data_IF_703524465740
#
_entry.id   IF_703524465740
#
_cell.length_a   1.000
_cell.length_b   1.000
_cell.length_c   1.000
_cell.angle_alpha   90.00
_cell.angle_beta   90.00
_cell.angle_gamma   90.00
#
_symmetry.space_group_name_H-M   'P 1'
#
loop_
_entity.id
_entity.type
_entity.pdbx_description
1 polymer ?
#
# COMPACT_ATOMS: atom_id res chain seq x y z
N UNK A 1 -13.33 -52.93 2.23
CA UNK A 1 -12.27 -52.81 1.19
C UNK A 1 -12.33 -53.52 -0.28
N UNK A 2 -12.71 -53.21 -0.89
CA UNK A 2 -12.47 -54.41 -2.45
C UNK A 2 -11.06 -54.36 -2.76
N UNK A 3 -10.49 -55.12 -3.09
CA UNK A 3 -9.34 -55.27 -3.34
C UNK A 3 -7.95 -55.51 -2.53
N UNK A 4 -8.29 -56.45 -1.46
CA UNK A 4 -7.16 -56.21 -0.80
C UNK A 4 -5.66 -56.49 -0.84
N UNK A 5 -4.50 -56.32 -0.62
CA UNK A 5 -3.25 -57.36 -0.55
C UNK A 5 -3.14 -58.36 -0.32
N UNK A 6 -2.79 -59.55 -0.75
CA UNK A 6 -2.67 -60.66 -0.11
C UNK A 6 -1.20 -60.76 0.99
N UNK A 7 -0.60 -59.42 0.41
CA UNK A 7 0.82 -59.68 0.88
C UNK A 7 1.77 -58.79 2.28
N UNK A 8 2.50 -58.93 3.17
CA UNK A 8 2.82 -58.01 4.28
C UNK A 8 2.72 -56.79 4.48
N UNK A 9 2.53 -56.44 3.12
CA UNK A 9 2.38 -54.62 3.34
C UNK A 9 1.21 -54.49 2.18
N UNK A 10 0.60 -53.28 2.06
CA UNK A 10 -0.31 -52.74 1.07
C UNK A 10 -0.32 -51.22 1.09
N UNK A 11 -0.27 -50.70 0.16
CA UNK A 11 0.36 -49.19 -0.74
C UNK A 11 -1.19 -48.68 -0.49
N UNK A 12 -1.27 -47.45 0.50
CA UNK A 12 -2.67 -46.60 0.62
C UNK A 12 -3.25 -46.12 -0.56
N UNK A 13 -4.10 -45.69 -1.14
CA UNK A 13 -4.09 -44.41 -2.29
C UNK A 13 -4.50 -43.34 -1.46
N UNK A 14 -3.63 -42.45 -2.13
CA UNK A 14 -3.44 -40.85 -1.53
C UNK A 14 -4.55 -40.26 -2.38
N UNK A 15 -4.97 -40.25 -3.27
CA UNK A 15 -5.82 -39.65 -4.51
C UNK A 15 -6.92 -38.50 -3.39
N UNK A 16 -7.11 -39.08 -2.80
CA UNK A 16 -8.89 -38.34 -2.62
C UNK A 16 -8.37 -38.14 -0.59
N UNK A 17 -8.46 -36.90 -0.08
CA UNK A 17 -8.26 -36.57 1.12
C UNK A 17 -9.93 -37.00 2.06
N UNK A 18 -9.43 -37.98 2.41
CA UNK A 18 -10.53 -38.91 3.79
C UNK A 18 -9.30 -40.01 4.51
N UNK A 19 -10.25 -39.86 5.35
CA UNK A 19 -9.61 -41.34 6.62
C UNK A 19 -10.20 -42.52 6.26
N UNK A 20 -8.67 -43.24 6.30
CA UNK A 20 -8.71 -44.93 6.24
C UNK A 20 -8.48 -45.09 7.29
N UNK A 21 -9.37 -46.79 7.57
CA UNK A 21 -9.52 -47.75 8.24
C UNK A 21 -8.57 -48.94 7.47
N UNK A 22 -7.59 -49.76 7.91
CA UNK A 22 -6.92 -50.96 7.71
C UNK A 22 -7.01 -51.48 8.54
N UNK A 23 -6.90 -52.88 8.48
CA UNK A 23 -6.75 -54.05 8.89
C UNK A 23 -6.27 -54.69 8.36
N UNK A 24 -5.25 -55.89 9.09
CA UNK A 24 -4.86 -57.51 8.37
C UNK A 24 -5.82 -58.52 9.35
N UNK A 25 -5.64 -59.15 8.63
CA UNK A 25 -6.65 -60.53 8.98
C UNK A 25 -5.59 -61.66 8.55
N UNK A 26 -4.79 -62.13 9.56
CA UNK A 26 -3.85 -63.07 9.23
C UNK A 26 -4.90 -64.50 9.96
N UNK A 27 -4.77 -65.77 9.09
CA UNK A 27 -5.57 -66.69 9.14
C UNK A 27 -4.10 -67.87 9.03
N UNK A 28 -4.09 -68.52 10.10
CA UNK A 28 -3.50 -69.36 10.50
C UNK A 28 -3.72 -70.89 9.72
N UNK A 29 -3.65 -71.96 8.83
CA UNK A 29 -4.26 -72.44 8.32
C UNK A 29 -3.24 -74.14 9.23
N UNK A 30 -2.47 -74.26 10.08
CA UNK A 30 -2.12 -75.11 10.81
C UNK A 30 -3.12 -75.82 12.17
N UNK A 31 -3.40 -76.77 11.56
CA UNK A 31 -4.32 -77.44 12.75
C UNK A 31 -3.90 -77.37 13.88
N UNK A 32 -5.21 -77.02 14.96
CA UNK A 32 -4.99 -76.59 16.47
C UNK A 32 -4.23 -75.26 16.71
N UNK A 33 -4.07 -74.17 15.46
CA UNK A 33 -3.56 -72.67 16.04
C UNK A 33 -4.86 -71.58 15.54
N UNK A 34 -5.16 -70.65 17.40
CA UNK A 34 -5.99 -69.69 16.66
C UNK A 34 -5.17 -68.48 15.66
N UNK A 35 -6.52 -68.34 15.40
CA UNK A 35 -6.29 -66.62 13.92
C UNK A 35 -5.87 -65.74 15.15
N UNK A 36 -4.85 -64.81 15.12
CA UNK A 36 -4.99 -63.68 16.22
C UNK A 36 -5.65 -62.27 15.66
N UNK A 37 -6.05 -61.65 16.61
CA UNK A 37 -7.18 -60.39 16.94
C UNK A 37 -6.95 -59.40 15.83
N UNK A 38 -7.33 -58.91 14.92
CA UNK A 38 -6.39 -57.88 13.57
C UNK A 38 -6.68 -56.58 14.16
N UNK A 39 -5.14 -55.82 14.05
CA UNK A 39 -5.40 -54.63 14.52
C UNK A 39 -5.43 -53.47 13.90
N UNK A 40 -6.31 -52.65 13.80
CA UNK A 40 -6.71 -51.32 13.05
C UNK A 40 -5.55 -50.14 13.32
N UNK A 41 -5.45 -50.07 11.88
CA UNK A 41 -4.59 -48.53 11.74
C UNK A 41 -5.29 -47.33 11.17
N UNK A 42 -5.57 -46.02 11.58
CA UNK A 42 -5.99 -45.05 10.78
C UNK A 42 -5.16 -44.38 9.88
N UNK A 43 -5.42 -44.11 8.83
CA UNK A 43 -4.41 -43.72 7.97
C UNK A 43 -5.16 -42.22 7.81
N UNK A 44 -4.70 -40.62 7.56
CA UNK A 44 -5.62 -39.93 7.42
C UNK A 44 -5.10 -38.91 6.14
N UNK A 45 -5.39 -38.95 4.86
CA UNK A 45 -5.30 -38.10 3.48
C UNK A 45 -5.68 -36.86 3.80
N UNK A 46 -4.40 -35.98 3.70
CA UNK A 46 -4.85 -34.51 4.15
C UNK A 46 -5.43 -33.81 2.84
N UNK A 47 -5.77 -32.60 2.55
CA UNK A 47 -6.43 -32.05 1.37
C UNK A 47 -4.67 -31.38 1.17
N UNK A 48 -4.39 -31.19 0.01
CA UNK A 48 -3.19 -30.60 -0.15
C UNK A 48 -3.03 -29.06 0.24
N UNK A 49 -1.96 -28.19 0.66
CA UNK A 49 -1.88 -26.82 1.16
C UNK A 49 -2.24 -25.77 0.14
N UNK A 50 -2.84 -24.55 0.33
CA UNK A 50 -3.10 -23.66 -0.77
C UNK A 50 -2.43 -22.41 0.42
N UNK A 51 -1.46 -21.38 -0.04
CA UNK A 51 -1.23 -20.16 -0.04
C UNK A 51 -1.81 -18.89 -0.39
N UNK A 52 -2.50 -18.31 0.20
CA UNK A 52 -2.31 -16.36 -0.16
C UNK A 52 -1.69 -15.41 0.94
N UNK A 53 -1.51 -14.80 0.22
CA UNK A 53 -0.88 -12.86 1.04
C UNK A 53 -1.69 -12.10 0.92
N UNK A 54 -1.76 -10.79 1.61
CA UNK A 54 -2.32 -9.85 1.85
C UNK A 54 -1.46 -9.00 2.32
N UNK A 55 -0.95 -7.75 1.83
CA UNK A 55 -0.31 -6.52 2.57
C UNK A 55 -1.26 -5.51 3.39
N UNK A 56 -1.11 -4.84 4.52
CA UNK A 56 -2.01 -4.51 4.96
C UNK A 56 -1.65 -2.80 3.72
N UNK A 57 -0.56 -2.19 3.37
CA UNK A 57 -0.32 -1.40 2.55
C UNK A 57 0.20 -1.20 1.52
N UNK A 58 -0.23 -0.91 0.61
CA UNK A 58 0.90 -1.56 -0.92
C UNK A 58 1.23 -0.11 -1.51
N UNK A 59 0.93 0.80 -1.13
CA UNK A 59 1.33 2.21 -1.44
C UNK A 59 1.75 3.22 -0.22
N UNK A 60 2.70 3.32 -0.07
CA UNK A 60 3.28 4.38 1.17
C UNK A 60 4.06 5.06 1.14
N UNK A 61 4.47 6.18 1.82
CA UNK A 61 5.84 6.97 1.87
C UNK A 61 6.68 6.62 2.95
N UNK A 62 7.97 6.71 2.37
CA UNK A 62 8.89 6.49 3.21
C UNK A 62 8.98 6.94 4.77
N UNK A 63 8.77 5.60 5.92
CA UNK A 63 9.07 5.47 7.23
C UNK A 63 7.56 5.25 7.63
N UNK A 64 6.75 5.53 6.58
CA UNK A 64 5.13 4.22 6.83
C UNK A 64 5.20 2.74 7.27
N UNK A 65 4.10 1.98 7.51
CA UNK A 65 4.40 0.99 7.80
C UNK A 65 3.43 0.03 7.21
N UNK A 66 3.97 -1.75 6.67
CA UNK A 66 3.36 -2.47 5.81
C UNK A 66 3.67 -3.81 6.26
N UNK A 67 2.50 -4.51 6.57
CA UNK A 67 2.93 -5.83 7.32
C UNK A 67 2.41 -6.65 5.59
N UNK A 68 3.26 -7.80 5.10
CA UNK A 68 2.07 -9.15 4.49
C UNK A 68 2.24 -9.59 5.08
N UNK A 69 0.57 -10.60 5.46
CA UNK A 69 0.35 -11.80 6.14
C UNK A 69 0.06 -12.98 4.94
N UNK A 70 0.15 -13.88 5.32
CA UNK A 70 -0.33 -15.42 4.79
C UNK A 70 -1.00 -15.97 5.39
N UNK A 71 -2.15 -16.31 4.79
CA UNK A 71 -3.48 -17.44 5.12
C UNK A 71 -3.10 -18.62 3.91
N UNK A 72 -2.61 -19.45 5.07
CA UNK A 72 -2.96 -21.13 4.08
C UNK A 72 -3.94 -22.16 4.97
N UNK A 73 -4.62 -22.52 3.77
CA UNK A 73 -5.53 -23.76 3.49
C UNK A 73 -5.08 -24.93 3.48
N UNK A 74 -5.63 -26.15 4.11
CA UNK A 74 -5.22 -27.36 4.01
C UNK A 74 -3.72 -28.04 4.41
N UNK A 75 -3.67 -28.86 4.36
CA UNK A 75 -2.24 -29.51 4.38
C UNK A 75 -2.32 -29.64 6.00
N UNK A 76 -1.26 -30.52 6.65
CA UNK A 76 -0.70 -31.08 7.67
C UNK A 76 -0.80 -30.36 9.20
N UNK A 77 -0.92 -28.84 8.97
CA UNK A 77 -0.42 -27.71 10.32
C UNK A 77 0.91 -27.67 10.32
N UNK A 78 1.64 -28.64 9.91
CA UNK A 78 3.33 -28.82 10.66
C UNK A 78 3.83 -27.44 9.54
N UNK A 79 3.92 -26.32 9.14
CA UNK A 79 4.51 -25.66 8.23
C UNK A 79 5.16 -24.83 8.51
N UNK A 80 6.65 -24.71 7.64
CA UNK A 80 7.46 -23.05 7.61
C UNK A 80 7.35 -22.66 6.42
N UNK A 81 7.98 -21.11 6.55
CA UNK A 81 7.75 -20.07 5.64
C UNK A 81 9.34 -19.78 5.53
N UNK A 82 8.98 -19.33 4.00
CA UNK A 82 10.30 -18.30 3.26
C UNK A 82 9.19 -17.58 2.53
N UNK A 83 9.83 -16.23 3.21
CA UNK A 83 9.25 -15.31 2.08
C UNK A 83 10.45 -14.63 1.20
N UNK A 84 10.16 -14.42 0.26
CA UNK A 84 11.22 -14.34 -1.13
C UNK A 84 10.48 -12.39 -1.71
N UNK A 85 11.66 -11.35 -1.99
CA UNK A 85 11.49 -10.64 -2.71
C UNK A 85 11.84 -10.31 -4.28
N UNK A 86 11.54 -9.68 -4.78
CA UNK A 86 11.62 -9.59 -6.25
C UNK A 86 11.51 -8.20 -6.58
N UNK A 87 12.31 -7.66 -7.43
CA UNK A 87 12.56 -6.16 -8.04
C UNK A 87 11.86 -6.07 -9.32
N UNK A 88 11.37 -7.09 -10.08
CA UNK A 88 10.56 -7.54 -10.98
C UNK A 88 9.67 -8.17 -11.45
N UNK A 89 9.14 -9.09 -10.11
CA UNK A 89 8.19 -9.75 -10.27
C UNK A 89 8.69 -11.31 -10.57
N UNK A 90 9.44 -11.68 -11.33
CA UNK A 90 10.41 -12.52 -12.15
C UNK A 90 11.34 -13.41 -11.63
N UNK A 91 11.96 -12.87 -11.15
CA UNK A 91 13.57 -13.31 -10.17
C UNK A 91 13.21 -12.88 -8.97
N UNK A 92 13.65 -13.83 -8.26
CA UNK A 92 13.40 -13.96 -6.56
C UNK A 92 14.48 -14.24 -5.74
N UNK A 93 14.82 -13.76 -4.60
CA UNK A 93 15.86 -14.14 -3.74
C UNK A 93 15.21 -14.30 -2.35
N UNK A 94 15.52 -15.25 -1.59
CA UNK A 94 15.40 -15.33 -0.29
C UNK A 94 15.34 -14.56 0.77
N UNK A 95 14.56 -14.00 1.59
CA UNK A 95 14.86 -12.95 2.81
C UNK A 95 15.47 -13.55 3.67
N UNK A 96 16.17 -12.80 4.36
CA UNK A 96 17.17 -13.87 5.49
C UNK A 96 16.71 -13.17 6.91
N UNK A 97 16.19 -11.69 6.61
CA UNK A 97 16.25 -11.59 7.94
C UNK A 97 14.90 -11.63 8.34
N UNK A 98 14.19 -12.14 9.12
CA UNK A 98 12.63 -12.45 9.17
C UNK A 98 11.87 -12.83 8.51
N UNK A 99 12.22 -13.43 7.36
CA UNK A 99 11.68 -14.12 6.18
C UNK A 99 11.06 -15.54 6.46
N UNK A 100 10.84 -15.88 7.51
CA UNK A 100 10.53 -17.21 7.98
C UNK A 100 9.20 -17.45 8.88
N UNK A 101 8.45 -16.18 9.12
CA UNK A 101 7.11 -16.22 9.90
C UNK A 101 5.87 -16.68 8.99
N UNK A 102 5.00 -16.26 9.46
CA UNK A 102 3.80 -16.50 8.59
C UNK A 102 3.53 -15.40 8.44
N UNK A 103 3.92 -13.93 8.66
CA UNK A 103 4.08 -12.58 8.12
C UNK A 103 5.66 -11.41 8.09
N UNK A 104 5.44 -10.98 7.53
CA UNK A 104 6.53 -10.31 6.87
C UNK A 104 6.36 -8.39 7.36
N UNK A 105 7.36 -8.07 7.51
CA UNK A 105 6.97 -6.31 8.10
C UNK A 105 8.42 -5.97 6.87
N UNK A 106 7.26 -4.97 5.73
CA UNK A 106 8.01 -4.47 4.86
C UNK A 106 9.08 -3.31 5.26
N UNK A 107 10.26 -3.21 4.83
CA UNK A 107 10.73 -2.20 4.55
C UNK A 107 10.38 -1.01 4.19
N UNK A 108 10.81 0.07 5.12
CA UNK A 108 9.72 1.54 4.52
C UNK A 108 10.94 2.60 4.63
N UNK A 109 12.00 2.34 4.59
CA UNK A 109 13.27 3.22 5.14
C UNK A 109 14.17 3.65 4.04
N UNK A 110 13.57 3.52 2.92
CA UNK A 110 13.93 4.01 1.71
C UNK A 110 12.56 3.79 0.38
N UNK A 111 13.13 4.84 -0.58
CA UNK A 111 12.28 4.73 -1.95
C UNK A 111 12.06 3.08 -2.49
N UNK A 112 11.18 2.76 -2.98
CA UNK A 112 11.28 1.26 -3.80
C UNK A 112 10.21 0.77 -4.31
N UNK A 113 9.99 0.26 -5.12
CA UNK A 113 9.66 -0.60 -5.44
C UNK A 113 9.65 -2.17 -5.40
N UNK A 114 8.25 -3.30 -4.71
CA UNK A 114 9.61 -4.63 -4.61
C UNK A 114 8.23 -5.32 -4.74
N UNK A 115 8.29 -6.19 -5.14
CA UNK A 115 7.47 -7.93 -5.43
C UNK A 115 7.78 -8.48 -4.15
N UNK A 116 6.65 -9.15 -3.25
CA UNK A 116 6.67 -10.25 -2.35
C UNK A 116 6.05 -11.26 -2.83
N UNK A 117 6.34 -12.72 -2.19
CA UNK A 117 5.76 -13.77 -2.03
C UNK A 117 6.02 -14.80 -1.07
N UNK A 118 5.75 -15.52 -0.85
CA UNK A 118 6.03 -16.63 0.00
C UNK A 118 5.52 -17.96 -0.44
N UNK A 119 6.81 -18.97 0.23
CA UNK A 119 7.03 -20.01 -0.17
C UNK A 119 6.22 -21.43 1.26
N UNK A 120 5.81 -21.86 1.11
CA UNK A 120 5.00 -22.65 2.55
C UNK A 120 5.55 -24.03 2.41
N UNK A 121 6.19 -24.88 2.86
CA UNK A 121 6.89 -26.04 3.27
C UNK A 121 5.64 -26.95 4.12
N UNK A 122 5.36 -27.83 4.15
CA UNK A 122 4.52 -28.77 4.86
C UNK A 122 5.27 -29.97 4.74
N UNK A 123 5.86 -30.39 6.32
CA UNK A 123 6.93 -31.47 6.42
C UNK A 123 6.11 -32.75 6.23
N UNK A 124 4.65 -32.53 6.33
CA UNK A 124 3.86 -34.14 6.19
C UNK A 124 4.22 -34.71 4.62
N UNK A 125 4.38 -36.04 4.93
CA UNK A 125 4.60 -37.05 3.31
C UNK A 125 3.92 -36.65 2.78
N UNK A 126 4.05 -36.13 1.45
CA UNK A 126 3.61 -36.06 0.59
C UNK A 126 2.54 -34.86 0.25
N UNK A 127 2.37 -34.02 1.29
CA UNK A 127 2.07 -32.83 0.77
C UNK A 127 2.96 -31.60 -0.20
N UNK A 128 2.62 -30.97 -0.74
CA UNK A 128 3.11 -30.37 -1.83
C UNK A 128 3.68 -28.70 -1.23
N UNK A 129 4.63 -28.13 -1.42
CA UNK A 129 5.33 -26.86 -0.83
C UNK A 129 4.21 -25.94 -2.06
N UNK A 130 3.40 -25.02 -1.19
CA UNK A 130 3.08 -24.13 -1.96
C UNK A 130 3.38 -23.04 -2.49
N UNK A 131 3.33 -22.20 -3.34
CA UNK A 131 3.76 -20.70 -3.60
C UNK A 131 2.49 -19.73 -3.72
N UNK A 132 2.70 -18.36 -2.80
CA UNK A 132 1.62 -18.09 -2.89
C UNK A 132 1.36 -16.88 -4.44
N UNK A 133 0.59 -16.34 -4.59
CA UNK A 133 0.82 -14.84 -5.72
C UNK A 133 2.02 -14.20 -5.27
N UNK A 134 2.41 -13.24 -5.97
CA UNK A 134 3.07 -12.11 -5.52
C UNK A 134 2.41 -10.79 -5.49
N UNK A 135 2.50 -9.89 -4.33
CA UNK A 135 2.11 -8.66 -3.89
C UNK A 135 3.14 -7.46 -4.43
N UNK A 136 2.85 -6.34 -5.10
CA UNK A 136 3.47 -5.23 -5.19
C UNK A 136 3.66 -4.44 -4.60
N UNK A 137 4.43 -3.62 -3.43
CA UNK A 137 4.72 -2.97 -2.59
C UNK A 137 5.34 -1.70 -3.22
N UNK A 138 4.92 -0.90 -3.44
CA UNK A 138 5.13 0.77 -3.67
C UNK A 138 5.58 1.63 -2.09
N UNK A 139 7.14 1.89 -1.88
CA UNK A 139 7.36 3.13 -0.83
C UNK A 139 7.70 4.21 -1.27
N UNK A 140 7.07 5.43 -1.64
CA UNK A 140 7.29 6.37 -2.38
C UNK A 140 8.17 7.20 -1.26
N UNK A 141 8.74 8.08 -2.18
CA UNK A 141 9.19 9.72 -1.39
C UNK A 141 8.49 10.57 -0.76
N UNK A 142 8.61 11.05 0.34
CA UNK A 142 7.69 12.25 1.13
C UNK A 142 7.40 13.39 -0.12
N UNK A 143 6.03 13.43 -0.34
CA UNK A 143 5.22 14.26 -0.96
C UNK A 143 6.20 15.88 -0.82
N UNK A 144 6.10 16.82 -1.75
CA UNK A 144 6.73 18.55 -1.56
C UNK A 144 5.66 19.09 -2.98
N UNK A 145 5.76 20.08 -2.31
CA UNK A 145 4.78 21.21 -2.48
C UNK A 145 5.62 22.38 -2.88
N UNK A 146 5.04 22.95 -4.42
CA UNK A 146 5.43 24.41 -4.77
C UNK A 146 4.09 25.51 -5.30
N UNK A 147 4.17 26.41 -5.33
CA UNK A 147 3.14 27.27 -5.63
C UNK A 147 3.90 28.47 -6.60
N UNK A 148 3.30 28.56 -7.50
CA UNK A 148 3.47 29.49 -8.77
C UNK A 148 1.86 30.38 -9.19
N UNK A 149 2.10 31.88 -9.73
CA UNK A 149 1.24 32.64 -9.80
C UNK A 149 1.56 33.60 -11.67
N UNK A 150 0.49 33.50 -11.98
CA UNK A 150 0.79 33.54 -13.69
C UNK A 150 0.80 35.28 -13.50
N UNK A 151 -0.07 36.24 -12.86
CA UNK A 151 0.10 37.15 -12.50
C UNK A 151 0.04 37.84 -11.24
N UNK A 152 1.66 38.20 -10.46
CA UNK A 152 1.85 38.50 -9.48
C UNK A 152 0.51 39.98 -8.92
N UNK A 153 1.02 40.78 -9.62
CA UNK A 153 0.27 42.23 -9.52
C UNK A 153 -0.52 42.06 -10.35
N UNK A 154 -2.10 42.96 -10.04
CA UNK A 154 -2.56 43.16 -11.26
C UNK A 154 -3.56 44.55 -10.55
N UNK A 155 -4.06 45.74 -11.44
CA UNK A 155 -4.91 46.14 -11.18
C UNK A 155 -6.41 45.76 -10.62
N UNK A 156 -6.50 46.54 -9.78
CA UNK A 156 -8.45 46.43 -9.23
C UNK A 156 -9.60 45.81 -10.75
N UNK A 157 -9.99 44.53 -10.25
CA UNK A 157 -10.77 44.06 -11.26
C UNK A 157 -10.03 43.28 -12.22
N UNK A 158 -8.69 43.05 -12.36
CA UNK A 158 -8.02 42.28 -12.94
C UNK A 158 -7.88 41.03 -12.73
N UNK A 159 -7.23 39.55 -13.01
CA UNK A 159 -7.53 38.35 -12.36
C UNK A 159 -5.92 37.95 -12.49
N UNK A 160 -6.04 36.76 -11.61
CA UNK A 160 -4.74 36.06 -11.01
C UNK A 160 -5.25 34.74 -11.17
N UNK A 161 -4.32 33.47 -11.17
CA UNK A 161 -4.40 32.09 -11.08
C UNK A 161 -2.67 31.71 -10.44
N UNK A 162 -3.07 31.37 -9.47
CA UNK A 162 -1.96 30.28 -7.95
C UNK A 162 -2.23 29.01 -8.70
N UNK A 163 -0.97 27.90 -9.19
CA UNK A 163 -1.30 26.82 -9.06
C UNK A 163 -0.47 26.48 -8.57
N UNK A 164 -0.22 25.19 -7.58
CA UNK A 164 0.13 24.18 -7.14
C UNK A 164 0.78 22.79 -8.14
N UNK A 165 2.08 23.10 -8.01
CA UNK A 165 2.90 21.88 -8.56
C UNK A 165 3.63 20.56 -7.62
N UNK A 166 2.88 19.36 -7.28
CA UNK A 166 3.42 17.97 -6.76
C UNK A 166 4.24 17.31 -6.86
N UNK A 167 5.19 16.86 -6.08
CA UNK A 167 5.88 15.62 -6.09
C UNK A 167 6.05 14.82 -5.33
N UNK A 168 6.43 13.81 -5.65
CA UNK A 168 6.05 12.51 -5.09
C UNK A 168 4.98 12.27 -3.99
N UNK A 169 4.85 11.06 -3.37
CA UNK A 169 3.95 11.21 -2.21
C UNK A 169 2.72 10.19 -3.22
N UNK A 170 1.97 9.60 -2.37
CA UNK A 170 1.00 8.51 -2.86
C UNK A 170 0.10 9.06 -4.05
N UNK A 171 -0.27 9.93 -4.13
CA UNK A 171 -1.44 10.72 -4.66
C UNK A 171 -2.41 10.96 -4.38
N UNK A 172 -3.30 10.78 -3.20
CA UNK A 172 -4.14 10.61 -2.92
C UNK A 172 -4.15 12.14 -1.65
N UNK A 173 -4.10 13.57 -1.93
CA UNK A 173 -3.92 14.15 -1.64
C UNK A 173 -5.22 14.93 -1.27
N UNK A 174 -5.30 15.84 -0.48
CA UNK A 174 -5.67 17.32 -0.34
C UNK A 174 -5.39 18.45 0.05
N UNK A 175 -6.13 19.74 -0.24
CA UNK A 175 -5.31 20.96 -0.66
C UNK A 175 -6.42 22.12 0.39
N UNK A 176 -5.36 22.73 0.93
CA UNK A 176 -5.87 23.24 1.93
C UNK A 176 -5.51 25.47 1.82
N UNK A 177 -5.71 26.16 0.95
CA UNK A 177 -4.81 27.27 0.63
C UNK A 177 -5.27 28.00 2.18
N UNK A 178 -4.44 29.07 2.00
CA UNK A 178 -4.27 29.99 3.25
C UNK A 178 -3.58 31.18 2.87
N UNK A 179 -4.31 32.14 3.41
CA UNK A 179 -4.07 33.64 3.51
C UNK A 179 -3.49 34.77 4.49
N UNK A 180 -2.33 35.49 4.21
CA UNK A 180 -1.56 36.31 5.46
C UNK A 180 -1.51 37.58 5.11
N UNK A 181 -1.42 38.73 5.70
CA UNK A 181 -1.63 39.95 5.12
C UNK A 181 0.01 40.39 5.00
N UNK A 182 0.62 39.55 5.60
CA UNK A 182 2.31 39.93 6.01
C UNK A 182 3.41 38.69 5.52
N UNK A 183 2.30 37.66 5.29
CA UNK A 183 3.35 36.41 4.90
C UNK A 183 4.17 35.76 6.42
N UNK A 184 3.44 36.11 7.23
CA UNK A 184 3.92 35.36 8.89
C UNK A 184 2.80 35.16 9.39
N UNK A 185 2.68 33.87 10.62
CA UNK A 185 1.47 33.69 11.01
C UNK A 185 0.99 35.23 12.21
N UNK A 186 -0.71 34.89 11.96
CA UNK A 186 -1.80 34.02 11.61
C UNK A 186 -1.77 33.61 10.07
N UNK A 187 -2.02 32.44 9.56
CA UNK A 187 -2.33 32.03 8.63
C UNK A 187 -3.52 31.57 8.60
N UNK A 188 -5.00 32.45 7.80
CA UNK A 188 -6.15 31.85 7.76
C UNK A 188 -6.30 30.77 6.65
N UNK A 189 -7.49 29.97 6.80
CA UNK A 189 -8.12 28.63 6.12
C UNK A 189 -8.61 29.94 5.22
N UNK A 190 -8.90 29.80 3.56
CA UNK A 190 -9.44 30.40 2.81
C UNK A 190 -10.75 29.20 2.84
N UNK A 191 -11.83 29.61 3.25
CA UNK A 191 -13.14 28.78 2.74
C UNK A 191 -13.87 28.61 1.70
N UNK A 192 -13.53 29.64 0.62
CA UNK A 192 -14.57 29.48 -0.68
C UNK A 192 -13.01 28.97 -1.49
N UNK A 193 -13.39 28.25 -2.55
CA UNK A 193 -12.57 27.79 -3.10
C UNK A 193 -11.47 27.43 -2.68
N UNK A 194 -10.97 27.13 -1.86
CA UNK A 194 -9.64 27.22 -1.03
C UNK A 194 -9.12 25.83 -1.02
N UNK A 195 -9.71 24.54 -1.50
CA UNK A 195 -9.83 23.47 -1.24
C UNK A 195 -9.34 22.66 -2.99
N UNK A 196 -8.99 23.39 -3.85
CA UNK A 196 -8.31 22.54 -4.95
C UNK A 196 -7.06 22.85 -5.54
N UNK A 197 -6.50 22.55 -6.25
CA UNK A 197 -4.97 22.54 -6.52
C UNK A 197 -4.38 23.81 -7.46
N UNK A 198 -5.63 24.27 -7.54
CA UNK A 198 -5.39 26.18 -7.95
C UNK A 198 -6.23 26.88 -7.15
N UNK A 199 -6.05 28.11 -7.23
CA UNK A 199 -7.03 29.25 -6.71
C UNK A 199 -6.38 30.71 -7.39
N UNK A 200 -7.78 31.20 -7.43
CA UNK A 200 -8.30 32.93 -8.00
C UNK A 200 -7.94 33.73 -6.83
N UNK A 201 -6.97 34.63 -6.47
CA UNK A 201 -7.09 35.68 -5.20
C UNK A 201 -8.50 36.40 -6.05
N UNK A 202 -9.04 36.88 -4.64
CA UNK A 202 -9.95 38.11 -4.93
C UNK A 202 -9.15 39.56 -5.41
N UNK A 203 -9.54 40.23 -6.16
CA UNK A 203 -8.98 41.45 -6.54
C UNK A 203 -9.89 43.01 -7.08
N UNK A 204 -10.90 42.42 -5.90
CA UNK A 204 -12.17 44.00 -6.01
C UNK A 204 -11.25 45.23 -4.33
N UNK A 205 -10.26 44.80 -4.19
CA UNK A 205 -9.47 45.81 -3.41
C UNK A 205 -8.00 45.98 -3.64
N UNK A 206 -7.52 46.90 -3.34
CA UNK A 206 -5.89 47.26 -3.32
C UNK A 206 -5.20 46.93 -2.07
N UNK A 207 -4.76 46.45 -2.06
CA UNK A 207 -3.58 45.51 -1.21
C UNK A 207 -2.62 44.57 -1.44
N UNK A 208 -1.73 44.31 -0.33
CA UNK A 208 -1.16 43.46 -0.56
C UNK A 208 -1.31 41.66 -0.08
N UNK A 209 -1.28 40.74 -0.37
CA UNK A 209 -1.98 39.27 0.39
C UNK A 209 -0.55 38.19 0.05
N UNK A 210 -0.31 37.28 1.15
CA UNK A 210 0.52 36.20 1.02
C UNK A 210 -0.49 35.09 0.85
N UNK A 211 -0.49 34.17 0.15
CA UNK A 211 -0.66 33.11 -0.09
C UNK A 211 0.00 31.99 -0.14
N UNK A 212 -0.33 30.25 0.74
CA UNK A 212 0.39 29.61 0.75
C UNK A 212 -0.62 28.21 0.42
N UNK A 213 0.02 27.25 0.31
CA UNK A 213 -1.04 25.58 0.09
C UNK A 213 -0.67 24.99 1.29
N UNK A 214 -1.29 24.38 2.15
CA UNK A 214 -1.23 22.93 2.78
C UNK A 214 -1.44 22.18 2.28
N UNK A 215 -0.67 21.01 1.85
CA UNK A 215 -1.19 19.88 1.34
C UNK A 215 -1.34 18.66 2.42
N UNK A 216 -2.40 17.98 2.39
CA UNK A 216 -2.08 16.55 3.35
C UNK A 216 -1.88 15.85 2.27
N UNK A 217 -0.97 14.70 2.41
CA UNK A 217 -0.91 13.06 1.51
C UNK A 217 -2.11 12.13 2.82
N UNK A 218 -2.85 11.95 2.30
CA UNK A 218 -3.82 10.89 3.41
C UNK A 218 -2.62 9.22 2.93
N UNK A 219 -1.76 9.27 2.52
CA UNK A 219 -0.97 8.03 2.15
C UNK A 219 -0.38 7.42 3.56
N UNK A 220 -0.03 6.50 3.82
CA UNK A 220 0.39 5.64 4.90
C UNK A 220 1.77 6.68 5.47
N UNK A 221 2.11 6.58 6.43
CA UNK A 221 3.54 7.36 6.39
C UNK A 221 3.91 9.16 5.93
N UNK A 222 3.03 9.31 4.92
CA UNK A 222 3.20 10.59 4.42
C UNK A 222 3.25 12.20 5.03
N UNK A 223 4.01 13.05 4.85
CA UNK A 223 3.75 13.98 5.78
C UNK A 223 3.30 15.14 4.54
N UNK A 224 2.88 16.24 5.48
CA UNK A 224 1.51 16.95 5.31
C UNK A 224 3.12 18.25 4.73
N UNK A 225 3.12 18.48 3.47
CA UNK A 225 4.23 19.48 3.54
C UNK A 225 3.19 20.94 3.10
N UNK A 226 3.97 22.30 3.45
CA UNK A 226 3.43 23.74 3.09
C UNK A 226 4.09 24.35 2.35
N UNK A 227 3.68 24.93 1.25
CA UNK A 227 4.55 25.62 0.05
C UNK A 227 5.40 26.98 0.59
N UNK A 228 6.69 27.44 -0.55
CA UNK A 228 6.78 28.86 0.16
C UNK A 228 5.42 30.02 0.42
N UNK A 229 5.24 31.12 1.27
CA UNK A 229 4.63 31.76 0.60
C UNK A 229 5.07 32.41 -0.57
N UNK A 230 3.77 33.18 -1.59
CA UNK A 230 4.09 33.50 -2.22
C UNK A 230 2.71 35.14 -2.36
N UNK A 231 3.71 36.35 -2.32
CA UNK A 231 3.06 37.68 -2.24
C UNK A 231 2.07 37.92 -3.80
N UNK A 232 0.95 38.27 -3.32
CA UNK A 232 0.03 38.84 -4.35
C UNK A 232 -0.22 40.41 -4.27
N UNK A 233 -0.33 41.33 -5.17
CA UNK A 233 -0.68 42.59 -5.16
C UNK A 233 -1.63 43.37 -6.37
N UNK A 234 -2.88 43.33 -5.03
CA UNK A 234 -3.64 44.52 -6.35
C UNK A 234 -3.39 45.89 -6.14
N UNK A 235 -3.22 46.63 -7.05
CA UNK A 235 -3.04 47.87 -7.73
C UNK A 235 -4.28 48.52 -7.54
N UNK A 236 -4.48 50.06 -7.32
CA UNK A 236 -5.63 50.93 -7.59
C UNK A 236 -5.37 51.70 -8.71
N UNK A 237 -7.04 51.49 -9.92
CA UNK A 237 -6.89 51.82 -11.02
C UNK A 237 -5.94 53.38 -11.22
N UNK A 238 -5.43 53.39 -12.31
CA UNK A 238 -4.51 54.82 -12.41
C UNK A 238 -5.82 55.73 -12.38
N UNK A 239 -5.37 57.20 -11.90
CA UNK A 239 -6.19 57.71 -12.27
C UNK A 239 -5.36 59.17 -12.90
N UNK A 240 -5.99 59.99 -13.57
CA UNK A 240 -5.24 61.20 -14.72
C UNK A 240 -6.52 62.07 -14.05
N UNK A 241 -5.27 63.55 -13.67
CA UNK A 241 -5.75 64.87 -13.80
C UNK A 241 -5.55 65.57 -14.60
N UNK A 242 -6.77 66.57 -14.87
CA UNK A 242 -6.10 67.39 -16.25
C UNK A 242 -6.43 69.21 -15.36
N UNK A 243 -5.54 70.15 -15.31
CA UNK A 243 -5.61 71.08 -14.62
C UNK A 243 -5.62 72.12 -15.89
N UNK A 244 -6.02 73.06 -16.23
CA UNK A 244 -6.42 74.57 -16.67
C UNK A 244 -5.71 75.51 -16.13
N UNK A 245 -4.75 75.65 -15.98
CA UNK A 245 -4.23 76.98 -15.43
C UNK A 245 -4.33 78.70 -16.18
N UNK A 246 -5.21 78.23 -17.28
CA UNK A 246 -5.54 79.60 -17.74
C UNK A 246 -7.02 79.28 -18.66
N UNK A 247 -8.48 79.34 -18.11
CA UNK A 247 -9.78 78.60 -18.62
C UNK A 247 -10.08 79.55 -20.05
N UNK A 248 -9.32 80.94 -19.56
CA UNK A 248 -10.18 82.13 -20.77
C UNK A 248 -9.13 82.17 -21.11
N UNK A 249 -8.68 82.08 -22.50
CA UNK A 249 -7.57 83.17 -23.50
C UNK A 249 -8.85 84.08 -24.21
N UNK A 250 -8.07 85.42 -24.52
CA UNK A 250 -8.81 86.48 -25.41
C UNK A 250 -7.65 86.17 -27.02
#
# INVERSE_FOLDING_TARGET
>A
VSSGGTGPSYNVPSAIAVTYYYRIILTDITNGCDDPAPVVVMIQVEPQPAVTISASNTNLCIGGTSTITSTVTNGSGFLSYQWQSSADGSTWANITNQGNGASYAVPTGSANSTYYRVMVTDAANGCNDPVSSSVLVVVQPQPAVTISINNPVVCIGGSALISSTITNGTGNFTYQWQSSPNGNNPWTNISVNGTSATYSPPTGVAGSTYYRLVLTDNGNGCADPVSSALQFVVQPQPSVTIAVNNPSIC
#
